data_IF_563722012922
#
_entry.id   IF_563722012922
#
_cell.length_a   1.000
_cell.length_b   1.000
_cell.length_c   1.000
_cell.angle_alpha   90.00
_cell.angle_beta   90.00
_cell.angle_gamma   90.00
#
_symmetry.space_group_name_H-M   'P 1'
#
loop_
_entity.id
_entity.type
_entity.pdbx_description
1 polymer ?
#
# COMPACT_ATOMS: atom_id res chain seq x y z
N UNK A 1 17.44 -1.90 -15.03
CA UNK A 1 16.57 -2.19 -16.30
C UNK A 1 15.12 -1.79 -15.95
N UNK A 2 14.69 -0.62 -16.41
CA UNK A 2 13.19 -0.24 -15.95
C UNK A 2 11.71 -0.45 -16.90
N UNK A 3 12.32 -0.91 -17.69
CA UNK A 3 11.25 -1.67 -18.92
C UNK A 3 11.08 -2.80 -18.92
N UNK A 4 9.57 -3.31 -19.35
CA UNK A 4 9.16 -4.58 -19.30
C UNK A 4 8.22 -4.61 -20.65
N UNK A 5 8.95 -5.50 -22.06
CA UNK A 5 8.41 -5.95 -22.90
C UNK A 5 8.14 -3.86 -23.77
N UNK A 6 9.12 -3.61 -23.51
CA UNK A 6 8.99 -1.81 -24.03
C UNK A 6 7.93 -0.85 -23.24
N UNK A 7 7.80 -1.23 -22.52
CA UNK A 7 6.25 -0.57 -21.51
C UNK A 7 7.22 0.03 -20.16
N UNK A 8 7.32 1.05 -19.33
CA UNK A 8 7.78 1.15 -18.64
C UNK A 8 7.04 0.68 -17.61
N UNK A 9 8.04 -0.52 -16.69
CA UNK A 9 7.87 -0.86 -15.37
C UNK A 9 6.85 -0.80 -14.66
N UNK A 10 7.25 0.93 -14.10
CA UNK A 10 6.24 1.63 -13.35
C UNK A 10 4.89 1.31 -13.61
N UNK A 11 4.19 1.36 -14.36
CA UNK A 11 2.53 1.51 -14.70
C UNK A 11 2.31 -0.09 -14.82
N UNK A 12 3.51 -0.89 -14.82
CA UNK A 12 3.29 -2.02 -14.42
C UNK A 12 2.65 -2.51 -12.99
N UNK A 13 3.93 -2.22 -12.54
CA UNK A 13 4.16 -2.18 -10.71
C UNK A 13 3.02 -1.58 -10.04
N UNK A 14 2.68 -0.19 -10.78
CA UNK A 14 1.55 0.19 -9.71
C UNK A 14 0.27 -0.44 -9.54
N UNK A 15 0.03 -0.92 -10.63
CA UNK A 15 -1.39 -1.91 -10.63
C UNK A 15 -1.11 -2.73 -9.31
N UNK A 16 -0.44 -3.81 -9.21
CA UNK A 16 0.02 -4.36 -7.62
C UNK A 16 0.49 -3.46 -6.30
N UNK A 17 0.94 -2.56 -6.64
CA UNK A 17 0.50 -1.55 -5.50
C UNK A 17 -1.36 -1.06 -5.34
N UNK A 18 -1.82 -0.17 -5.84
CA UNK A 18 -3.12 -0.25 -5.75
C UNK A 18 -4.01 -0.98 -5.54
N UNK A 19 -3.87 -2.39 -5.92
CA UNK A 19 -4.75 -3.45 -5.50
C UNK A 19 -3.83 -4.55 -4.09
N UNK A 20 -2.93 -4.56 -3.94
CA UNK A 20 -2.44 -5.23 -2.62
C UNK A 20 -2.47 -4.40 -1.23
N UNK A 21 -1.84 -3.38 -1.43
CA UNK A 21 -1.77 -2.21 -0.30
C UNK A 21 -3.04 -2.23 0.86
N UNK A 22 -4.46 -1.53 -0.62
CA UNK A 22 -5.86 -1.70 0.34
C UNK A 22 -6.13 -3.01 0.33
N UNK A 23 -5.86 -4.11 -0.42
CA UNK A 23 -6.45 -5.29 0.04
C UNK A 23 -6.01 -5.72 1.23
N UNK A 24 -4.52 -6.20 1.37
CA UNK A 24 -3.66 -6.17 2.26
C UNK A 24 -4.63 -5.49 4.10
N UNK A 25 -4.27 -3.93 3.82
CA UNK A 25 -5.38 -3.18 5.08
C UNK A 25 -6.79 -3.36 5.20
N UNK A 26 -7.90 -3.98 4.33
CA UNK A 26 -9.14 -4.43 4.58
C UNK A 26 -8.62 -5.68 5.52
N UNK A 27 -8.05 -6.38 4.83
CA UNK A 27 -7.85 -7.65 5.65
C UNK A 27 -7.22 -7.60 6.79
N UNK A 28 -6.24 -6.75 7.25
CA UNK A 28 -5.51 -6.88 8.44
C UNK A 28 -6.25 -6.03 9.97
N UNK A 29 -7.30 -5.52 9.09
CA UNK A 29 -8.76 -4.55 10.06
C UNK A 29 -8.98 -6.09 9.94
N UNK A 30 -9.96 -6.71 9.43
CA UNK A 30 -10.68 -7.62 9.48
C UNK A 30 -10.10 -8.63 10.54
N UNK A 31 -8.79 -8.88 10.18
CA UNK A 31 -8.64 -10.14 11.12
C UNK A 31 -7.91 -9.52 12.62
N UNK A 32 -7.64 -8.12 12.62
CA UNK A 32 -7.83 -7.50 13.80
C UNK A 32 -9.07 -7.53 14.67
N UNK A 33 -10.26 -8.10 14.56
CA UNK A 33 -11.66 -8.00 14.81
C UNK A 33 -12.06 -9.09 14.97
N UNK A 34 -12.02 -9.74 13.92
CA UNK A 34 -12.44 -11.18 13.91
C UNK A 34 -11.29 -12.24 14.04
N UNK A 35 -11.36 -12.99 15.06
CA UNK A 35 -10.56 -13.81 14.93
C UNK A 35 -10.65 -14.97 14.16
N UNK A 36 -11.92 -15.60 13.61
CA UNK A 36 -12.20 -16.44 12.50
C UNK A 36 -11.92 -16.16 11.46
N UNK A 37 -11.22 -14.73 11.00
CA UNK A 37 -10.54 -14.27 9.82
C UNK A 37 -9.18 -14.39 9.96
N UNK A 38 -8.69 -13.78 11.54
CA UNK A 38 -7.14 -13.81 11.57
C UNK A 38 -7.40 -15.76 11.74
N UNK A 39 -7.52 -16.64 12.32
CA UNK A 39 -7.09 -17.72 11.92
C UNK A 39 -6.99 -18.45 10.98
N UNK A 40 -7.50 -18.10 9.90
CA UNK A 40 -7.54 -18.62 8.45
C UNK A 40 -6.53 -17.73 7.44
N UNK A 41 -6.71 -16.77 7.41
CA UNK A 41 -5.85 -15.56 7.09
C UNK A 41 -4.44 -15.04 7.30
N UNK A 42 -4.29 -15.01 8.49
CA UNK A 42 -2.94 -14.67 9.14
C UNK A 42 -1.63 -14.74 8.04
N UNK A 43 -1.37 -15.90 7.68
CA UNK A 43 -0.21 -16.37 7.07
C UNK A 43 -0.59 -15.54 5.60
N UNK A 44 -1.78 -15.72 5.25
CA UNK A 44 -1.79 -14.78 3.33
C UNK A 44 -1.54 -13.35 3.90
N UNK A 45 -2.02 -12.71 5.03
CA UNK A 45 -2.04 -11.39 5.13
C UNK A 45 -0.49 -11.40 5.45
N UNK A 46 0.01 -11.55 6.23
CA UNK A 46 1.78 -11.54 6.39
C UNK A 46 2.24 -11.72 4.93
N UNK A 47 1.97 -12.85 4.18
CA UNK A 47 2.66 -12.61 2.72
C UNK A 47 2.23 -11.52 1.53
N UNK A 48 1.48 -11.01 1.88
CA UNK A 48 0.51 -10.15 1.03
C UNK A 48 1.05 -8.50 1.53
N UNK A 49 1.22 -7.97 2.72
CA UNK A 49 2.30 -6.99 3.53
C UNK A 49 3.44 -7.33 3.15
N UNK A 50 4.10 -8.39 3.10
CA UNK A 50 5.79 -8.47 2.72
C UNK A 50 6.26 -8.28 1.24
N UNK A 51 5.29 -8.92 0.58
CA UNK A 51 4.80 -8.59 -0.91
C UNK A 51 4.51 -7.06 -1.33
N UNK A 52 3.97 -6.43 -0.59
CA UNK A 52 3.22 -4.60 -0.80
C UNK A 52 5.11 -4.15 -0.34
N UNK A 53 5.62 -4.28 0.69
CA UNK A 53 6.83 -3.72 1.47
C UNK A 53 8.24 -4.37 0.11
N UNK A 54 7.85 -5.27 -0.82
CA UNK A 54 9.11 -5.22 -1.62
C UNK A 54 8.88 -4.68 -2.88
N UNK A 55 7.60 -4.62 -3.26
CA UNK A 55 7.15 -4.01 -4.37
C UNK A 55 7.18 -2.47 -4.21
N UNK A 56 6.93 -2.08 -2.85
CA UNK A 56 6.97 -0.50 -3.08
C UNK A 56 8.35 0.08 -3.61
N UNK A 57 9.58 0.01 -3.52
CA UNK A 57 10.64 0.37 -3.41
C UNK A 57 10.99 0.15 -4.78
N UNK A 58 10.35 -1.03 -5.56
CA UNK A 58 10.60 -1.41 -7.02
C UNK A 58 10.03 -0.27 -7.91
N UNK A 59 8.89 -0.35 -7.30
CA UNK A 59 7.65 0.04 -8.31
C UNK A 59 8.15 1.81 -7.76
N UNK A 60 8.80 2.75 -6.94
CA UNK A 60 9.37 3.76 -6.85
C UNK A 60 10.69 4.03 -7.37
N UNK A 61 11.78 3.09 -7.21
CA UNK A 61 12.67 3.00 -8.09
C UNK A 61 12.31 2.80 -10.18
N UNK A 62 11.47 2.71 -10.25
CA UNK A 62 10.37 2.58 -11.92
C UNK A 62 10.32 4.06 -12.09
N UNK A 63 9.61 4.39 -11.32
CA UNK A 63 8.79 5.87 -11.18
C UNK A 63 9.83 6.69 -11.31
N UNK A 64 10.93 6.68 -10.64
CA UNK A 64 12.09 7.49 -10.74
C UNK A 64 12.80 7.90 -12.22
N UNK A 65 13.07 6.52 -12.60
CA UNK A 65 13.27 6.56 -13.52
C UNK A 65 12.44 6.36 -15.04
N UNK A 66 11.30 6.60 -14.75
CA UNK A 66 10.23 7.39 -15.36
C UNK A 66 10.34 9.13 -15.55
N UNK A 67 10.10 9.31 -14.56
CA UNK A 67 10.57 10.75 -14.48
C UNK A 67 11.40 11.42 -14.94
N UNK A 68 12.12 11.26 -15.10
CA UNK A 68 13.28 11.17 -16.08
C UNK A 68 13.44 11.46 -17.17
N UNK A 69 12.22 11.00 -18.02
CA UNK A 69 12.60 10.61 -19.46
C UNK A 69 10.66 11.32 -19.85
N UNK A 70 10.04 11.59 -19.05
CA UNK A 70 9.24 12.87 -19.19
C UNK A 70 8.90 14.42 -19.33
N UNK A 71 8.31 15.20 -19.82
CA UNK A 71 8.24 16.49 -19.24
C UNK A 71 8.26 16.76 -17.80
N UNK A 72 8.73 17.27 -17.41
CA UNK A 72 8.82 17.66 -15.72
C UNK A 72 8.20 19.14 -15.57
N UNK A 73 6.83 18.60 -14.97
CA UNK A 73 5.56 19.53 -14.33
C UNK A 73 5.64 19.40 -13.07
N UNK A 74 4.78 20.20 -13.02
CA UNK A 74 4.31 20.06 -11.15
C UNK A 74 3.59 19.04 -10.74
N UNK A 75 2.77 18.68 -11.56
CA UNK A 75 1.76 17.31 -11.45
C UNK A 75 2.95 16.11 -11.09
N UNK A 76 3.93 15.74 -12.15
CA UNK A 76 4.52 14.63 -11.83
C UNK A 76 5.35 15.07 -10.71
N UNK A 77 5.96 16.15 -10.24
CA UNK A 77 7.20 16.22 -8.88
C UNK A 77 6.09 15.99 -7.45
N UNK A 78 4.79 16.80 -8.15
CA UNK A 78 3.88 16.08 -6.81
C UNK A 78 3.42 14.90 -6.55
N UNK A 79 3.17 13.74 -7.75
CA UNK A 79 3.11 12.30 -7.51
C UNK A 79 4.29 11.88 -7.26
N UNK A 80 5.22 12.01 -7.07
CA UNK A 80 6.69 11.23 -7.38
C UNK A 80 6.77 11.58 -5.84
N UNK A 81 7.28 12.82 -5.16
CA UNK A 81 6.99 13.01 -3.76
C UNK A 81 6.46 12.38 -2.96
N UNK A 82 4.75 12.20 -3.30
CA UNK A 82 3.68 12.02 -2.35
C UNK A 82 3.83 10.16 -2.16
N UNK A 83 4.68 9.32 -3.96
CA UNK A 83 4.65 8.27 -4.32
C UNK A 83 5.63 7.82 -3.29
N UNK A 84 7.01 9.06 -2.63
CA UNK A 84 7.90 8.65 -1.90
C UNK A 84 7.56 7.74 -0.25
N UNK A 85 6.66 8.43 -0.14
CA UNK A 85 6.06 8.16 1.21
C UNK A 85 5.29 6.57 1.42
N UNK A 86 5.19 5.82 0.22
CA UNK A 86 4.44 4.93 0.51
C UNK A 86 5.05 3.74 1.03
N UNK A 87 6.07 3.77 1.13
CA UNK A 87 7.07 2.98 1.55
C UNK A 87 7.15 2.55 3.17
N UNK A 88 6.64 3.77 3.85
CA UNK A 88 6.38 4.12 5.18
C UNK A 88 4.92 2.81 5.84
N UNK A 89 3.80 3.23 4.89
CA UNK A 89 2.73 2.63 4.98
C UNK A 89 2.66 1.43 4.79
N UNK A 90 3.81 0.74 3.85
CA UNK A 90 3.99 -0.19 3.54
C UNK A 90 4.44 -1.75 4.49
N UNK A 91 5.18 -0.69 5.18
CA UNK A 91 6.30 -0.90 6.52
C UNK A 91 5.04 -0.87 7.60
N UNK A 92 4.11 0.07 7.48
CA UNK A 92 3.20 0.06 8.60
C UNK A 92 2.55 -1.33 8.53
N UNK A 93 1.88 -1.51 7.27
CA UNK A 93 1.00 -2.97 6.89
C UNK A 93 1.89 -4.15 7.61
N UNK A 94 3.39 -4.21 7.37
CA UNK A 94 4.03 -5.60 7.84
C UNK A 94 3.98 -5.53 9.42
N UNK A 95 4.26 -4.17 10.15
CA UNK A 95 4.01 -4.02 11.65
C UNK A 95 2.45 -4.79 11.94
N UNK A 96 1.74 -4.09 11.42
CA UNK A 96 0.20 -4.63 11.96
C UNK A 96 -0.01 -6.22 11.48
N UNK A 97 0.79 -6.89 10.55
CA UNK A 97 0.39 -8.11 10.30
C UNK A 97 1.42 -8.82 11.20
N UNK A 98 2.53 -8.49 11.34
CA UNK A 98 3.67 -9.11 12.70
C UNK A 98 2.42 -9.32 13.72
N UNK A 99 1.89 -8.30 14.37
CA UNK A 99 1.10 -8.00 15.62
C UNK A 99 -0.01 -9.36 15.54
N UNK A 100 -0.33 -9.25 14.56
CA UNK A 100 -1.61 -10.25 14.07
C UNK A 100 -1.00 -11.81 14.06
N UNK A 101 0.15 -11.81 13.82
CA UNK A 101 0.67 -13.27 13.48
C UNK A 101 1.15 -13.45 15.10
N UNK A 102 1.60 -12.82 15.93
CA UNK A 102 2.00 -12.74 17.41
C UNK A 102 0.98 -12.88 18.10
N UNK A 103 -0.79 -12.54 17.78
CA UNK A 103 -1.57 -12.83 18.45
C UNK A 103 -2.12 -14.40 18.26
N UNK A 104 -2.36 -15.05 16.95
CA UNK A 104 -2.77 -16.15 16.77
C UNK A 104 -1.72 -17.14 17.15
N UNK A 105 -0.48 -16.61 17.14
CA UNK A 105 0.88 -17.91 17.93
C UNK A 105 0.58 -17.99 19.53
N UNK A 106 0.20 -16.86 20.01
CA UNK A 106 -0.21 -16.69 21.72
C UNK A 106 -1.72 -17.84 21.72
N UNK A 107 -2.41 -17.76 20.99
CA UNK A 107 -3.88 -18.35 21.05
C UNK A 107 -3.59 -20.12 20.99
N UNK A 108 -3.10 -20.19 19.49
CA UNK A 108 -2.49 -21.64 19.12
C UNK A 108 -2.11 -22.28 20.63
N UNK A 109 -1.00 -21.66 21.46
CA UNK A 109 -0.06 -22.25 22.49
C UNK A 109 -1.21 -21.79 23.79
N UNK A 110 -2.27 -21.70 23.89
CA UNK A 110 -3.55 -21.97 24.82
C UNK A 110 -3.48 -20.83 25.72
N UNK A 111 -2.59 -19.74 25.41
CA UNK A 111 -2.04 -18.33 26.14
C UNK A 111 -3.43 -17.27 25.30
N UNK A 112 -4.57 -16.96 25.92
CA UNK A 112 -5.38 -15.80 25.10
C UNK A 112 -4.62 -14.55 25.28
N UNK A 113 -4.84 -13.90 24.74
CA UNK A 113 -4.44 -12.10 23.96
C UNK A 113 -5.31 -11.84 26.10
N UNK A 114 -4.55 -10.74 26.51
CA UNK A 114 -5.50 -10.12 27.54
C UNK A 114 -6.27 -8.85 26.68
N UNK A 115 -7.28 -8.36 27.25
CA UNK A 115 -7.94 -7.32 26.70
C UNK A 115 -7.00 -6.16 25.70
N UNK A 116 -6.02 -5.41 26.51
CA UNK A 116 -5.60 -4.32 26.12
C UNK A 116 -4.51 -4.78 24.85
N UNK A 117 -4.18 -5.63 24.87
CA UNK A 117 -3.52 -6.44 23.63
C UNK A 117 -4.17 -6.61 22.35
N UNK A 118 -5.65 -6.46 22.79
CA UNK A 118 -6.22 -7.13 21.46
C UNK A 118 -6.58 -5.57 20.95
N UNK A 119 -6.92 -4.81 21.75
CA UNK A 119 -7.30 -3.17 21.62
C UNK A 119 -6.42 -2.48 21.03
N UNK A 120 -5.38 -2.73 21.43
CA UNK A 120 -4.00 -1.91 20.96
C UNK A 120 -3.85 -2.56 19.56
N UNK A 121 -3.81 -3.80 18.98
CA UNK A 121 -3.60 -4.16 17.88
C UNK A 121 -4.93 -3.44 16.93
N UNK A 122 -6.00 -3.52 17.42
CA UNK A 122 -7.00 -3.27 16.47
C UNK A 122 -6.84 -1.57 16.52
N UNK A 123 -6.45 -0.84 17.42
CA UNK A 123 -6.23 0.50 17.04
C UNK A 123 -5.04 0.76 15.87
N UNK A 124 -4.28 -0.13 16.06
CA UNK A 124 -2.70 -0.17 15.27
C UNK A 124 -3.82 -0.04 13.78
N UNK A 125 -4.17 -1.43 13.22
CA UNK A 125 -4.61 -2.20 12.17
C UNK A 125 -5.49 -0.71 11.87
N UNK A 126 -6.35 -0.33 12.32
CA UNK A 126 -7.40 1.06 11.73
C UNK A 126 -6.83 1.81 11.34
N UNK A 127 -6.09 2.36 12.37
CA UNK A 127 -4.97 3.99 11.69
C UNK A 127 -4.12 3.45 10.76
N UNK A 128 -3.37 2.70 10.44
CA UNK A 128 -1.82 2.01 9.33
C UNK A 128 -2.96 1.62 8.40
N UNK A 129 -4.15 1.30 8.62
CA UNK A 129 -5.09 0.62 7.36
C UNK A 129 -5.97 1.55 6.61
N UNK A 130 -6.49 2.54 7.49
CA UNK A 130 -7.34 3.69 6.60
C UNK A 130 -6.07 4.38 6.50
N UNK A 131 -5.19 4.75 7.44
CA UNK A 131 -4.15 5.77 6.17
C UNK A 131 -3.66 5.34 5.01
N UNK A 132 -3.21 4.02 5.03
CA UNK A 132 -2.55 3.26 3.85
C UNK A 132 -3.35 3.32 2.87
N UNK A 133 -4.96 3.37 2.56
CA UNK A 133 -5.80 3.52 1.65
C UNK A 133 -6.25 4.92 1.31
N UNK A 134 -6.03 6.23 2.16
CA UNK A 134 -6.17 7.59 1.95
C UNK A 134 -5.35 7.67 1.16
N UNK A 135 -3.64 7.14 1.52
CA UNK A 135 -2.46 7.29 0.65
C UNK A 135 -2.56 7.06 -0.65
N UNK A 136 -2.95 5.77 -0.79
CA UNK A 136 -3.06 5.05 -2.31
C UNK A 136 -4.19 5.91 -2.74
N UNK A 137 -5.17 6.01 -2.62
CA UNK A 137 -5.76 7.06 -3.07
C UNK A 137 -5.08 8.33 -3.78
N UNK A 138 -4.68 9.12 -2.49
CA UNK A 138 -4.02 10.70 -3.30
C UNK A 138 -2.41 10.42 -4.15
N UNK A 139 -1.94 9.23 -3.74
CA UNK A 139 -0.95 8.96 -4.85
C UNK A 139 -1.27 8.28 -6.33
N UNK A 140 -2.53 7.99 -6.18
CA UNK A 140 -3.57 7.43 -7.66
C UNK A 140 -4.45 8.37 -7.98
N UNK A 141 -4.60 9.41 -7.19
CA UNK A 141 -5.35 11.01 -7.79
C UNK A 141 -4.41 11.98 -8.51
N UNK A 142 -3.12 12.19 -7.43
CA UNK A 142 -2.17 12.81 -7.84
C UNK A 142 -1.37 11.94 -9.81
N UNK A 143 -1.53 10.39 -9.49
CA UNK A 143 -0.92 10.07 -11.04
C UNK A 143 -1.77 10.25 -12.09
N UNK A 144 -3.27 10.16 -11.61
CA UNK A 144 -4.08 10.76 -12.72
C UNK A 144 -3.91 11.78 -13.45
N UNK A 145 -3.75 13.06 -12.45
CA UNK A 145 -3.93 14.25 -12.93
C UNK A 145 -2.08 14.28 -13.92
N UNK A 146 -1.59 13.90 -13.31
CA UNK A 146 -0.10 13.99 -13.93
C UNK A 146 -0.04 13.07 -15.32
N UNK A 147 -1.07 12.50 -15.37
CA UNK A 147 -1.15 11.79 -16.53
C UNK A 147 -1.92 12.43 -17.90
N UNK A 148 -3.20 12.78 -17.19
CA UNK A 148 -4.29 13.76 -18.10
C UNK A 148 -4.30 14.94 -17.89
N UNK A 149 -3.46 16.10 -17.47
CA UNK A 149 -3.95 17.20 -17.39
C UNK A 149 -3.70 18.23 -18.57
N UNK A 150 -3.23 18.04 -19.83
CA UNK A 150 -2.99 18.16 -20.75
C UNK A 150 -4.45 18.15 -21.80
N UNK A 151 -5.39 17.01 -21.37
CA UNK A 151 -6.33 16.66 -21.78
C UNK A 151 -7.39 17.58 -21.44
N UNK A 152 -7.74 17.86 -20.02
CA UNK A 152 -8.46 18.54 -19.55
C UNK A 152 -8.01 20.19 -19.89
N UNK A 153 -7.12 20.59 -20.03
CA UNK A 153 -6.73 22.02 -20.44
C UNK A 153 -7.68 22.19 -21.94
N UNK A 154 -7.21 20.87 -22.61
CA UNK A 154 -7.80 21.10 -23.95
C UNK A 154 -9.46 20.73 -24.76
N UNK A 155 -9.85 20.62 -23.29
CA UNK A 155 -11.35 20.11 -23.28
C UNK A 155 -12.68 21.56 -22.33
N UNK A 156 -11.30 22.29 -21.84
CA UNK A 156 -11.87 23.55 -21.02
C UNK A 156 -11.72 24.91 -22.60
N UNK A 157 -11.01 24.48 -23.25
CA UNK A 157 -10.83 25.62 -24.26
C UNK A 157 -11.35 25.57 -25.88
N UNK A 158 -12.52 24.43 -26.05
CA UNK A 158 -13.41 24.06 -26.96
C UNK A 158 -14.48 24.32 -27.16
#
# INVERSE_FOLDING_TARGET
MSTFNGLPAHILLVHFIVVLAPLTALLAIAASIWTGVRSRLVWLIAALAVFTLVLTPLTTEAGEWLEKRVPKTEAVEQHTEIGDWMIYFSVGLVVVAAALVFLHLRERRGNAPVRWQSIAVVVLAVVIGATTIVQVYRIGESGARAAWDDVSATADNG
#
